data_IF_249337574678
#
_entry.id   IF_249337574678
#
_cell.length_a   1.000
_cell.length_b   1.000
_cell.length_c   1.000
_cell.angle_alpha   90.00
_cell.angle_beta   90.00
_cell.angle_gamma   90.00
#
_symmetry.space_group_name_H-M   'P 1'
#
loop_
_entity.id
_entity.type
_entity.pdbx_description
1 polymer ?
#
# COMPACT_ATOMS: atom_id res chain seq x y z
N UNK A 1 -10.12 8.65 14.86
CA UNK A 1 -9.67 9.15 14.10
C UNK A 1 -9.42 8.27 13.00
N UNK A 2 -9.58 8.21 11.97
CA UNK A 2 -9.32 7.39 10.66
C UNK A 2 -8.90 8.37 9.35
N UNK A 3 -7.99 8.66 8.87
CA UNK A 3 -7.56 9.10 7.69
C UNK A 3 -7.07 8.22 6.87
N UNK A 4 -7.87 7.80 5.39
CA UNK A 4 -8.25 7.09 4.36
C UNK A 4 -7.83 8.29 2.79
N UNK A 5 -6.83 7.37 2.76
CA UNK A 5 -6.65 8.08 0.65
C UNK A 5 -6.42 7.12 -0.32
N UNK A 6 -7.40 7.25 -1.31
CA UNK A 6 -6.96 6.22 -2.00
C UNK A 6 -6.77 6.75 -3.83
N UNK A 7 -6.12 5.64 -4.47
CA UNK A 7 -5.98 5.67 -6.32
C UNK A 7 -5.98 4.99 -6.81
N UNK A 8 -6.16 5.45 -8.10
CA UNK A 8 -6.61 4.68 -9.23
C UNK A 8 -5.10 3.85 -9.38
N UNK A 9 -4.86 2.33 -8.60
CA UNK A 9 -3.72 1.59 -9.20
C UNK A 9 -3.77 0.94 -10.62
N UNK A 10 -2.52 0.38 -11.20
CA UNK A 10 -2.35 -0.64 -11.92
C UNK A 10 -3.58 -1.64 -11.98
N UNK A 11 -3.75 -1.78 -13.33
CA UNK A 11 -4.53 -3.00 -14.04
C UNK A 11 -3.92 -4.14 -14.65
N UNK A 12 -4.22 -5.48 -14.26
CA UNK A 12 -3.85 -6.47 -14.60
C UNK A 12 -3.84 -6.65 -16.45
N UNK A 13 -4.93 -5.79 -17.38
CA UNK A 13 -5.03 -5.55 -18.82
C UNK A 13 -3.59 -4.82 -19.33
N UNK A 14 -3.35 -4.00 -18.76
CA UNK A 14 -2.34 -2.62 -19.64
C UNK A 14 -1.20 -2.21 -18.38
N UNK A 15 -0.65 -2.87 -17.46
CA UNK A 15 0.23 -2.74 -16.71
C UNK A 15 0.94 -3.65 -15.60
N UNK A 16 0.32 -4.95 -16.12
CA UNK A 16 0.99 -5.68 -15.35
C UNK A 16 2.53 -5.64 -14.65
N UNK A 17 3.47 -5.39 -14.86
CA UNK A 17 4.76 -5.43 -14.16
C UNK A 17 4.35 -4.61 -13.00
N UNK A 18 3.67 -3.49 -13.37
CA UNK A 18 3.26 -2.63 -11.90
C UNK A 18 2.25 -3.35 -11.15
N UNK A 19 1.32 -4.06 -11.11
CA UNK A 19 1.07 -4.93 -10.42
C UNK A 19 1.74 -5.54 -9.69
N UNK A 20 3.10 -6.51 -9.78
CA UNK A 20 3.87 -6.78 -8.99
C UNK A 20 4.42 -6.08 -7.96
N UNK A 21 4.96 -4.80 -8.69
CA UNK A 21 5.71 -3.59 -7.88
C UNK A 21 4.50 -3.21 -6.84
N UNK A 22 3.58 -3.27 -6.93
CA UNK A 22 2.68 -2.75 -5.96
C UNK A 22 2.27 -3.96 -4.92
N UNK A 23 2.63 -4.54 -5.23
CA UNK A 23 2.08 -5.70 -3.98
C UNK A 23 3.67 -5.91 -3.17
N UNK A 24 4.78 -5.96 -3.81
CA UNK A 24 6.21 -5.95 -3.13
C UNK A 24 5.90 -4.84 -2.34
N UNK A 25 5.94 -3.42 -3.22
CA UNK A 25 5.98 -2.02 -2.18
C UNK A 25 4.66 -1.85 -1.28
N UNK A 26 3.77 -2.25 -0.83
CA UNK A 26 2.68 -2.13 -0.12
C UNK A 26 3.10 -3.24 0.91
N UNK A 27 3.87 -4.62 0.81
CA UNK A 27 4.20 -5.51 1.25
C UNK A 27 5.21 -5.18 2.66
N UNK A 28 6.39 -4.44 1.73
CA UNK A 28 7.36 -3.88 2.40
C UNK A 28 7.08 -2.91 3.46
N UNK A 29 6.08 -1.65 3.11
CA UNK A 29 5.81 -0.75 3.59
C UNK A 29 4.75 -1.09 5.01
N UNK A 30 4.09 -2.03 4.88
CA UNK A 30 3.41 -2.82 6.33
C UNK A 30 3.84 -3.81 7.22
N UNK A 31 5.78 -3.69 6.91
CA UNK A 31 6.56 -4.34 7.66
C UNK A 31 6.72 -3.74 8.87
N UNK A 32 7.09 -3.87 10.23
CA UNK A 32 7.40 -3.47 11.25
C UNK A 32 8.84 -2.76 11.12
N UNK A 33 9.38 -3.21 10.48
CA UNK A 33 10.73 -2.88 10.36
C UNK A 33 11.10 -1.79 8.94
N UNK A 34 10.00 -1.20 8.74
CA UNK A 34 9.80 -0.35 7.64
C UNK A 34 9.92 1.11 8.11
N UNK A 35 10.56 2.16 7.30
CA UNK A 35 10.44 3.28 7.66
C UNK A 35 9.34 4.18 7.95
N UNK A 36 7.89 3.83 7.11
CA UNK A 36 7.32 4.08 7.58
C UNK A 36 6.55 3.96 8.66
N UNK A 37 6.43 2.46 9.31
CA UNK A 37 6.36 1.93 10.44
C UNK A 37 7.11 2.77 11.57
N UNK A 38 8.11 2.96 11.54
CA UNK A 38 8.74 3.97 11.98
C UNK A 38 8.67 5.38 12.12
N UNK A 39 8.22 5.95 11.29
CA UNK A 39 8.40 7.45 11.12
C UNK A 39 6.58 7.58 12.07
N UNK A 40 5.50 6.32 11.98
CA UNK A 40 4.26 6.82 12.25
C UNK A 40 4.29 6.02 13.66
N UNK A 41 4.69 4.36 13.58
CA UNK A 41 4.11 4.06 14.68
C UNK A 41 5.17 4.03 16.01
N UNK A 42 6.67 3.99 15.48
CA UNK A 42 7.38 3.90 16.90
C UNK A 42 7.31 5.45 17.33
N UNK A 43 7.16 6.53 16.30
CA UNK A 43 7.01 8.02 16.71
C UNK A 43 5.82 8.26 17.67
N UNK A 44 5.01 7.13 17.87
CA UNK A 44 3.63 7.93 18.00
C UNK A 44 2.70 8.48 18.06
N UNK A 45 2.63 8.53 16.68
CA UNK A 45 1.87 9.47 15.68
C UNK A 45 0.94 8.39 15.53
N UNK A 46 0.75 7.85 14.76
CA UNK A 46 -0.17 6.65 14.84
C UNK A 46 -0.36 5.16 15.53
N UNK A 47 -1.51 4.62 15.92
CA UNK A 47 -1.67 3.29 16.06
C UNK A 47 -1.90 2.28 15.52
N UNK A 48 -2.31 2.91 13.93
CA UNK A 48 -2.32 1.52 12.71
C UNK A 48 -2.00 2.22 11.66
N UNK A 49 -1.74 1.66 10.60
CA UNK A 49 -1.69 1.71 8.86
C UNK A 49 -1.80 0.40 8.55
N UNK A 50 -2.63 0.78 7.06
CA UNK A 50 -2.46 -0.12 5.84
C UNK A 50 -2.32 0.35 5.09
N UNK A 51 -1.49 -0.03 4.08
CA UNK A 51 -1.19 0.38 2.68
C UNK A 51 -1.51 -0.84 1.83
N UNK A 52 -2.26 -0.38 1.16
CA UNK A 52 -2.61 -1.99 0.33
C UNK A 52 -3.03 -1.22 -1.28
N UNK A 53 -2.88 -2.35 -2.11
CA UNK A 53 -3.68 -2.83 -3.27
C UNK A 53 -3.99 -3.56 -3.47
N UNK A 54 -5.10 -3.65 -4.56
CA UNK A 54 -6.05 -4.61 -4.85
C UNK A 54 -5.91 -4.81 -6.42
N UNK A 55 -5.50 -6.80 -6.45
CA UNK A 55 -5.15 -6.64 -7.88
C UNK A 55 -6.84 -6.93 -8.89
N UNK A 56 -7.32 -6.10 -9.86
CA UNK A 56 -8.46 -5.89 -10.36
C UNK A 56 -7.89 -5.70 -12.08
N UNK A 57 -8.96 -6.05 -12.56
CA UNK A 57 -9.21 -6.39 -14.49
C UNK A 57 -8.87 -4.78 -14.89
N UNK A 58 -9.67 -3.56 -14.44
CA UNK A 58 -10.36 -2.97 -15.00
C UNK A 58 -9.24 -1.26 -14.14
N UNK A 59 -9.73 -1.25 -12.38
CA UNK A 59 -8.63 -0.47 -11.95
C UNK A 59 -8.21 -1.12 -10.69
N UNK A 60 -6.79 -1.74 -10.38
CA UNK A 60 -6.63 -2.10 -9.19
C UNK A 60 -6.02 -0.85 -7.94
N UNK A 61 -7.12 -0.60 -7.03
CA UNK A 61 -7.44 0.26 -6.54
C UNK A 61 -6.20 0.17 -5.31
N UNK A 62 -5.69 1.46 -4.78
CA UNK A 62 -4.50 1.58 -4.00
C UNK A 62 -5.25 2.35 -2.47
N UNK A 63 -5.17 1.86 -1.60
CA UNK A 63 -5.86 2.70 -0.36
C UNK A 63 -4.34 2.47 0.70
N UNK A 64 -4.80 4.01 1.44
CA UNK A 64 -3.58 4.16 2.33
C UNK A 64 -4.59 4.49 3.30
N UNK A 65 -4.74 4.12 4.63
CA UNK A 65 -5.70 3.99 5.91
C UNK A 65 -4.89 4.22 6.88
N UNK A 66 -4.67 5.60 7.90
CA UNK A 66 -3.96 5.78 9.03
C UNK A 66 -4.91 6.16 9.90
N UNK A 67 -4.67 5.49 11.58
CA UNK A 67 -5.29 5.61 12.28
C UNK A 67 -4.49 6.33 13.05
N UNK A 68 -4.38 7.76 13.61
CA UNK A 68 -3.74 9.01 14.06
C UNK A 68 -4.15 8.55 15.37
N UNK A 69 -2.88 8.75 16.50
CA UNK A 69 -3.38 9.08 17.73
C UNK A 69 -3.74 10.15 17.96
N UNK A 70 -4.95 10.19 18.66
CA UNK A 70 -5.87 11.58 18.58
C UNK A 70 -5.19 12.84 18.98
N UNK A 71 -3.96 12.95 19.77
CA UNK A 71 -3.82 14.12 20.55
C UNK A 71 -2.90 14.78 19.78
N UNK A 72 -2.41 13.83 18.20
CA UNK A 72 -1.23 14.28 17.27
C UNK A 72 -1.90 14.11 16.22
N UNK A 73 -3.40 14.49 15.63
CA UNK A 73 -3.42 14.09 14.21
C UNK A 73 -3.01 15.13 13.38
N UNK A 74 -2.90 16.62 14.22
CA UNK A 74 -2.42 17.18 13.01
C UNK A 74 -0.71 16.82 11.70
N UNK A 75 -0.02 16.52 13.24
CA UNK A 75 1.39 15.92 13.21
C UNK A 75 1.71 14.78 12.58
N UNK A 76 0.50 13.76 12.58
CA UNK A 76 0.12 12.48 12.29
C UNK A 76 0.18 12.42 10.39
N UNK A 77 -0.95 13.50 10.08
CA UNK A 77 -1.29 14.08 8.33
C UNK A 77 -0.11 14.64 8.04
N UNK A 78 0.67 15.42 8.69
CA UNK A 78 1.80 16.32 8.04
C UNK A 78 2.99 14.83 7.75
N UNK A 79 3.45 14.29 8.66
CA UNK A 79 4.46 13.03 8.31
C UNK A 79 3.90 12.13 7.43
N UNK A 80 2.39 11.59 7.30
CA UNK A 80 2.12 10.54 6.03
C UNK A 80 2.11 11.48 5.03
N UNK A 81 1.96 12.99 4.66
CA UNK A 81 2.40 13.44 3.82
C UNK A 81 4.10 13.60 3.39
N UNK A 82 4.88 13.46 4.50
CA UNK A 82 6.19 13.76 4.55
C UNK A 82 6.65 12.11 3.63
N UNK A 83 6.09 11.71 4.13
CA UNK A 83 6.41 10.02 4.39
C UNK A 83 6.22 9.93 2.84
N UNK A 84 4.84 9.91 2.38
CA UNK A 84 4.39 9.90 0.27
C UNK A 84 5.25 10.54 -0.33
N UNK A 85 5.86 11.51 -0.30
CA UNK A 85 6.42 12.62 -0.89
C UNK A 85 8.29 11.69 -1.07
N UNK A 86 8.68 10.93 0.00
CA UNK A 86 10.15 10.10 0.06
C UNK A 86 9.22 8.54 -0.16
N UNK A 87 8.68 8.31 -0.83
CA UNK A 87 8.35 6.97 -1.88
C UNK A 87 8.80 6.35 -2.09
N UNK A 88 9.67 7.44 -3.47
CA UNK A 88 10.40 7.22 -4.58
C UNK A 88 11.96 7.76 -4.83
N UNK A 89 12.44 7.98 -3.31
CA UNK A 89 13.73 7.86 -3.23
C UNK A 89 14.76 6.92 -2.85
N UNK A 90 15.53 7.03 -3.32
CA UNK A 90 16.79 6.17 -3.53
C UNK A 90 16.75 5.24 -2.08
N UNK A 91 17.22 5.48 -1.09
CA UNK A 91 16.94 5.11 0.70
C UNK A 91 15.63 4.66 1.53
N UNK A 92 14.39 5.00 0.25
CA UNK A 92 13.14 4.63 1.37
C UNK A 92 13.01 3.54 1.77
N UNK A 93 13.48 2.55 1.04
CA UNK A 93 13.41 1.18 0.94
C UNK A 93 14.72 0.10 0.80
N UNK A 94 15.21 -0.63 1.75
CA UNK A 94 16.42 -0.56 1.32
C UNK A 94 16.63 -2.23 0.47
N UNK A 95 17.66 -2.77 0.00
CA UNK A 95 18.06 -3.64 -0.80
C UNK A 95 17.58 -5.20 -0.32
N UNK A 96 17.87 -5.55 1.54
CA UNK A 96 17.55 -6.23 2.50
C UNK A 96 16.34 -6.50 2.79
N UNK A 97 15.44 -5.08 2.49
CA UNK A 97 13.83 -4.58 2.67
C UNK A 97 13.30 -5.63 1.41
N UNK A 98 13.48 -5.42 0.56
CA UNK A 98 13.57 -6.41 -1.15
C UNK A 98 13.28 -7.35 -0.73
N UNK A 99 14.55 -7.83 -0.61
CA UNK A 99 14.94 -9.69 -0.47
C UNK A 99 14.13 -10.53 0.76
N UNK A 100 13.93 -9.65 1.57
CA UNK A 100 13.15 -10.10 2.45
C UNK A 100 11.89 -10.46 2.19
N UNK A 101 11.24 -9.23 1.78
CA UNK A 101 9.67 -9.28 1.45
C UNK A 101 9.16 -10.35 0.18
N UNK A 102 10.17 -10.40 -0.76
CA UNK A 102 9.84 -11.19 -1.85
C UNK A 102 10.18 -12.92 -1.27
N UNK A 103 11.17 -12.65 -0.45
CA UNK A 103 11.10 -13.94 0.94
C UNK A 103 9.82 -14.71 1.10
N UNK A 104 9.39 -13.47 1.95
CA UNK A 104 8.10 -13.94 3.11
C UNK A 104 6.67 -13.93 2.22
N UNK A 105 6.78 -13.44 0.81
CA UNK A 105 5.88 -12.94 -0.14
C UNK A 105 5.62 -14.49 -0.31
N UNK A 106 6.99 -15.48 -0.96
CA UNK A 106 6.98 -16.67 -2.02
C UNK A 106 6.38 -17.97 -0.43
N UNK A 107 6.59 -17.42 0.84
CA UNK A 107 5.95 -18.63 2.06
C UNK A 107 4.77 -18.54 2.16
N UNK A 108 4.22 -17.02 2.21
CA UNK A 108 2.64 -16.73 2.17
C UNK A 108 2.09 -17.30 0.92
N UNK A 109 2.59 -17.08 -0.33
CA UNK A 109 1.91 -18.18 -1.37
C UNK A 109 1.72 -19.55 -1.85
N UNK A 110 2.43 -20.08 -0.87
CA UNK A 110 3.01 -21.33 -0.69
C UNK A 110 1.92 -22.30 0.47
N UNK A 111 1.80 -21.56 1.81
CA UNK A 111 1.30 -21.29 3.03
C UNK A 111 -0.52 -21.15 2.06
N UNK A 112 -0.89 -20.62 1.47
CA UNK A 112 -2.43 -19.96 0.52
C UNK A 112 -2.89 -20.94 0.03
N UNK A 113 -2.22 -21.92 -0.75
CA UNK A 113 -2.00 -23.13 -1.41
C UNK A 113 -2.44 -24.24 -0.96
N UNK A 114 -1.98 -24.64 0.48
CA UNK A 114 -2.14 -25.96 1.64
C UNK A 114 -3.19 -26.21 1.49
N UNK A 115 -4.39 -25.36 1.85
CA UNK A 115 -5.98 -25.42 2.14
C UNK A 115 -6.70 -25.70 1.42
N UNK A 116 -7.12 -26.63 0.72
CA UNK A 116 -7.87 -27.25 -0.57
C UNK A 116 -8.99 -26.04 -0.89
N UNK A 117 -9.62 -25.75 0.49
CA UNK A 117 -10.64 -24.55 0.07
C UNK A 117 -10.65 -23.56 -0.14
N UNK A 118 -9.57 -23.03 0.11
CA UNK A 118 -8.78 -21.72 0.27
C UNK A 118 -8.04 -21.64 -1.11
N UNK A 119 -7.50 -22.64 -1.37
CA UNK A 119 -6.92 -22.59 -2.77
C UNK A 119 -8.23 -22.65 -3.59
N UNK A 120 -9.40 -22.98 -3.77
CA UNK A 120 -10.20 -22.97 -4.88
C UNK A 120 -11.08 -21.61 -4.92
N UNK A 121 -11.03 -20.58 -3.90
CA UNK A 121 -11.04 -19.28 -3.84
C UNK A 121 -10.50 -18.36 -4.47
N UNK A 122 -9.06 -18.78 -3.71
CA UNK A 122 -7.70 -17.59 -4.49
C UNK A 122 -7.61 -18.00 -5.82
N UNK A 123 -8.13 -19.29 -6.61
CA UNK A 123 -7.77 -19.83 -8.10
C UNK A 123 -8.76 -18.91 -8.63
N UNK A 124 -10.13 -18.70 -8.08
CA UNK A 124 -11.19 -18.16 -8.78
C UNK A 124 -10.73 -16.57 -8.43
N UNK A 125 -10.39 -16.44 -7.50
CA UNK A 125 -10.03 -14.64 -7.31
C UNK A 125 -9.57 -14.30 -8.82
N UNK A 126 -8.12 -14.75 -8.56
CA UNK A 126 -7.11 -14.38 -9.55
C UNK A 126 -7.32 -14.69 -11.31
N UNK A 127 -8.25 -15.68 -11.20
CA UNK A 127 -8.47 -16.28 -12.92
C UNK A 127 -10.04 -14.69 -13.37
N UNK A 128 -10.71 -14.36 -12.16
CA UNK A 128 -11.62 -13.45 -12.17
C UNK A 128 -10.70 -12.11 -12.26
N UNK A 129 -10.13 -12.07 -11.84
CA UNK A 129 -9.29 -10.59 -11.59
C UNK A 129 -8.31 -10.35 -12.56
N UNK A 130 -7.67 -11.70 -12.90
CA UNK A 130 -6.15 -10.98 -13.88
C UNK A 130 -6.52 -13.21 -15.22
N UNK A 131 -6.02 -13.44 -15.00
CA UNK A 131 -5.81 -14.92 -15.93
C UNK A 131 -5.65 -15.42 -15.12
N UNK A 132 -5.26 -17.40 -15.59
CA UNK A 132 -4.35 -18.22 -15.14
C UNK A 132 -3.09 -18.23 -14.76
N UNK A 133 -2.40 -17.37 -16.53
CA UNK A 133 -0.97 -17.71 -16.32
C UNK A 133 -0.64 -16.65 -15.11
N UNK A 134 -1.24 -15.34 -15.26
CA UNK A 134 -1.21 -14.33 -14.14
C UNK A 134 -0.88 -14.91 -12.79
N UNK A 135 -1.72 -16.14 -12.39
CA UNK A 135 -2.02 -16.60 -10.74
C UNK A 135 -0.33 -17.94 -11.14
N UNK A 136 -0.33 -18.78 -11.74
CA UNK A 136 1.36 -19.64 -12.43
C UNK A 136 2.55 -18.95 -12.43
N UNK A 137 2.54 -17.76 -12.61
CA UNK A 137 3.81 -16.67 -12.96
C UNK A 137 3.82 -15.81 -11.99
N UNK A 138 3.35 -15.46 -11.14
CA UNK A 138 2.96 -14.61 -10.06
C UNK A 138 4.07 -14.70 -9.13
N UNK A 139 4.46 -15.25 -8.31
CA UNK A 139 5.96 -15.64 -7.63
C UNK A 139 7.25 -15.34 -8.45
N UNK A 140 7.36 -15.83 -9.75
CA UNK A 140 8.87 -15.76 -10.46
C UNK A 140 8.61 -13.77 -10.47
N UNK A 141 7.53 -13.71 -10.86
CA UNK A 141 7.34 -12.31 -11.10
C UNK A 141 7.97 -11.25 -10.32
N UNK A 142 6.95 -11.83 -9.11
CA UNK A 142 7.53 -11.07 -7.76
C UNK A 142 9.24 -10.71 -7.13
N UNK A 143 9.57 -11.89 -7.48
CA UNK A 143 10.88 -12.11 -7.59
C UNK A 143 12.46 -11.09 -8.52
N UNK A 144 11.34 -10.79 -9.57
CA UNK A 144 11.84 -9.96 -10.64
C UNK A 144 11.95 -8.37 -10.02
N UNK A 145 10.95 -8.10 -9.04
CA UNK A 145 10.28 -6.43 -9.15
C UNK A 145 11.87 -6.04 -8.45
N UNK A 146 12.55 -4.89 -8.63
CA UNK A 146 13.67 -3.75 -8.15
C UNK A 146 12.89 -2.83 -8.04
N UNK A 147 13.65 -2.06 -7.27
CA UNK A 147 13.98 -0.72 -6.79
C UNK A 147 13.23 0.40 -7.71
N UNK A 148 13.46 0.39 -8.87
CA UNK A 148 13.50 1.14 -10.12
C UNK A 148 11.58 0.92 -10.60
N UNK A 149 11.29 -0.45 -10.17
CA UNK A 149 10.09 -0.90 -10.70
C UNK A 149 9.06 -0.28 -9.41
N UNK A 150 9.11 -0.53 -8.40
CA UNK A 150 8.75 0.29 -7.13
C UNK A 150 8.76 2.09 -7.03
N UNK A 151 9.72 2.33 -7.61
CA UNK A 151 9.96 4.04 -7.47
C UNK A 151 8.97 4.56 -8.75
N UNK A 152 9.04 3.80 -9.84
CA UNK A 152 8.20 3.78 -11.33
C UNK A 152 6.41 3.97 -10.64
N UNK A 153 6.73 3.10 -10.06
CA UNK A 153 4.96 2.56 -9.75
C UNK A 153 4.53 3.87 -8.45
N UNK A 154 5.70 4.25 -7.80
CA UNK A 154 5.12 5.19 -6.29
C UNK A 154 4.64 6.89 -7.72
N UNK A 155 5.47 6.28 -8.81
CA UNK A 155 5.52 7.79 -9.67
C UNK A 155 4.40 8.55 -10.56
N UNK A 156 3.80 7.01 -11.23
CA UNK A 156 3.23 6.63 -11.80
C UNK A 156 1.74 6.66 -11.22
N UNK A 157 1.57 6.23 -9.88
CA UNK A 157 -0.01 5.82 -9.68
C UNK A 157 -0.41 6.89 -7.86
N UNK A 158 0.87 7.50 -7.45
CA UNK A 158 0.50 7.85 -5.90
C UNK A 158 1.02 9.21 -5.92
N UNK A 159 2.16 9.56 -6.05
CA UNK A 159 2.75 10.93 -6.25
C UNK A 159 2.45 11.45 -6.50
N UNK A 160 2.11 12.62 -6.46
CA UNK A 160 1.77 13.78 -7.43
C UNK A 160 0.09 13.30 -8.56
N UNK A 161 -0.41 12.23 -7.85
CA UNK A 161 -1.51 11.86 -8.55
C UNK A 161 -3.54 12.38 -8.15
N UNK A 162 -3.94 12.06 -8.57
CA UNK A 162 -5.41 12.76 -8.33
C UNK A 162 -5.90 11.41 -7.16
N UNK A 163 -6.50 11.69 -6.12
CA UNK A 163 -6.58 10.65 -5.26
C UNK A 163 -8.01 11.46 -4.70
N UNK A 164 -8.41 10.18 -4.00
CA UNK A 164 -10.57 10.69 -3.19
C UNK A 164 -9.30 10.51 -1.67
N UNK A 165 -9.85 11.33 -0.91
CA UNK A 165 -9.67 10.96 0.48
C UNK A 165 -10.59 11.88 1.44
N UNK A 166 -10.70 11.10 2.62
CA UNK A 166 -11.45 11.11 3.82
C UNK A 166 -10.72 11.17 5.19
N UNK A 167 -11.40 11.87 6.46
CA UNK A 167 -10.88 12.06 7.66
C UNK A 167 -12.81 11.75 8.35
N UNK A 168 -12.41 10.52 8.91
CA UNK A 168 -13.38 10.28 9.85
C UNK A 168 -12.92 10.50 11.56
N UNK A 169 -14.29 11.15 11.64
CA UNK A 169 -13.90 12.10 13.05
C UNK A 169 -14.96 11.33 14.00
N UNK A 170 -14.95 11.03 15.67
CA UNK A 170 -16.07 11.87 16.33
C UNK A 170 -16.65 13.27 16.12
N UNK A 171 -18.23 13.29 15.84
CA UNK A 171 -18.29 15.16 16.14
C UNK A 171 -17.76 15.59 17.37
N UNK A 172 -17.86 15.15 18.44
CA UNK A 172 -17.28 15.92 19.43
C UNK A 172 -15.89 16.14 19.67
N UNK A 173 -15.34 16.05 18.38
CA UNK A 173 -13.68 15.94 18.04
C UNK A 173 -13.72 17.52 16.26
N UNK A 174 -14.45 17.35 16.28
CA UNK A 174 -14.68 18.43 15.05
C UNK A 174 -13.99 19.72 15.32
N UNK A 175 -14.45 20.59 16.73
CA UNK A 175 -13.81 22.11 16.64
C UNK A 175 -12.69 22.05 16.91
N UNK A 176 -12.35 20.88 17.54
CA UNK A 176 -10.12 20.82 18.17
C UNK A 176 -9.69 20.45 16.63
N UNK A 177 -10.29 19.99 15.92
CA UNK A 177 -9.64 19.46 14.58
C UNK A 177 -9.75 20.57 13.52
N UNK A 178 -10.52 21.13 13.27
CA UNK A 178 -10.66 21.78 11.82
C UNK A 178 -10.26 21.02 10.80
N UNK A 179 -11.14 19.69 10.39
CA UNK A 179 -11.64 18.66 9.54
C UNK A 179 -11.29 19.06 7.90
N UNK A 180 -12.15 20.62 7.76
CA UNK A 180 -11.46 21.33 6.55
C UNK A 180 -10.38 21.62 6.02
N UNK A 181 -9.21 21.80 7.22
CA UNK A 181 -7.94 22.06 6.97
C UNK A 181 -6.76 21.10 6.43
N UNK A 182 -8.25 19.57 6.52
CA UNK A 182 -6.88 18.45 5.71
C UNK A 182 -7.39 18.27 4.12
N UNK A 183 -6.44 17.93 3.37
CA UNK A 183 -6.69 17.99 2.10
C UNK A 183 -6.96 18.72 1.41
N UNK A 184 -6.77 19.97 1.59
CA UNK A 184 -6.40 21.36 0.84
C UNK A 184 -6.20 20.72 -0.23
N UNK A 185 -6.69 21.35 -1.75
CA UNK A 185 -6.31 21.47 -2.75
C UNK A 185 -5.24 22.51 -3.13
N UNK A 186 -4.06 22.36 -3.50
CA UNK A 186 -3.06 23.20 -3.40
C UNK A 186 -3.12 23.91 -4.86
#
# INVERSE_FOLDING_TARGET
PIFMMSWQGPDTRTNLPATYAADVFSFILNQNASKLSQSLIDAGLALQFDLSYLTLKHVGPISFVVVPNPSKIKECFAEMKRQIALWDTDNYVTDEQIEIAKRKLDIRMIEEQEITSDFVQTLSFWWASASLDYFTTYGENLRKVKRADMQAYVRQYIKNKPFAAGLLINPGMRSQIEPEEFFKAN
#
